data_IF_086891606361
#
_entry.id   IF_086891606361
#
_cell.length_a   1.000
_cell.length_b   1.000
_cell.length_c   1.000
_cell.angle_alpha   90.00
_cell.angle_beta   90.00
_cell.angle_gamma   90.00
#
_symmetry.space_group_name_H-M   'P 1'
#
loop_
_entity.id
_entity.type
_entity.pdbx_description
1 polymer ?
#
# COMPACT_ATOMS: atom_id res chain seq x y z
N UNK A 1 -39.06 -43.40 13.68
CA UNK A 1 -38.24 -42.77 12.71
C UNK A 1 -37.22 -43.45 12.24
N UNK A 2 -37.45 -43.94 10.58
CA UNK A 2 -36.70 -44.84 9.74
C UNK A 2 -35.31 -44.23 9.81
N UNK A 3 -34.19 -44.90 9.67
CA UNK A 3 -32.60 -44.63 9.76
C UNK A 3 -32.48 -43.97 8.71
N UNK A 4 -33.25 -44.52 7.58
CA UNK A 4 -32.75 -43.87 6.15
C UNK A 4 -32.98 -42.31 6.12
N UNK A 5 -34.21 -41.40 6.71
CA UNK A 5 -34.36 -40.31 6.78
C UNK A 5 -33.63 -39.42 7.34
N UNK A 6 -33.22 -40.14 8.47
CA UNK A 6 -32.02 -39.31 9.07
C UNK A 6 -30.79 -39.08 8.31
N UNK A 7 -30.39 -40.27 7.58
CA UNK A 7 -29.12 -40.31 6.80
C UNK A 7 -29.24 -39.04 5.75
N UNK A 8 -30.67 -39.16 4.94
CA UNK A 8 -31.03 -38.24 4.26
C UNK A 8 -30.80 -36.90 4.57
N UNK A 9 -31.79 -36.82 6.21
CA UNK A 9 -31.53 -35.10 6.67
C UNK A 9 -29.52 -34.74 6.78
N UNK A 10 -29.05 -35.64 7.58
CA UNK A 10 -27.70 -35.08 7.99
C UNK A 10 -27.20 -34.98 6.53
N UNK A 11 -26.89 -35.73 5.25
CA UNK A 11 -26.29 -35.53 4.12
C UNK A 11 -26.90 -34.11 3.51
N UNK A 12 -28.11 -33.69 3.74
CA UNK A 12 -29.11 -32.51 3.50
C UNK A 12 -28.24 -31.47 4.36
N UNK A 13 -27.83 -31.20 5.22
CA UNK A 13 -27.34 -30.64 6.50
C UNK A 13 -26.01 -30.39 5.86
N UNK A 14 -25.06 -31.53 6.05
CA UNK A 14 -23.67 -31.10 5.68
C UNK A 14 -23.08 -30.72 4.12
N UNK A 15 -24.41 -30.96 3.12
CA UNK A 15 -24.36 -30.44 2.08
C UNK A 15 -24.99 -28.38 2.33
N UNK A 16 -25.57 -28.39 2.72
CA UNK A 16 -25.70 -26.97 3.10
C UNK A 16 -24.75 -25.85 3.86
N UNK A 17 -24.27 -26.83 4.98
CA UNK A 17 -22.82 -26.38 5.90
C UNK A 17 -22.17 -26.49 4.90
N UNK A 18 -21.26 -27.05 3.32
CA UNK A 18 -20.36 -27.18 2.68
C UNK A 18 -20.51 -25.74 1.44
N UNK A 19 -21.93 -25.44 1.34
CA UNK A 19 -22.56 -24.49 0.49
C UNK A 19 -22.08 -23.11 1.25
N UNK A 20 -22.11 -22.93 2.59
CA UNK A 20 -22.15 -21.74 3.06
C UNK A 20 -20.57 -21.49 3.63
N UNK A 21 -19.86 -22.45 3.60
CA UNK A 21 -18.59 -22.26 4.00
C UNK A 21 -17.67 -21.61 2.64
N UNK A 22 -18.33 -21.95 1.72
CA UNK A 22 -17.76 -21.65 -0.11
C UNK A 22 -17.56 -20.31 -0.55
N UNK A 23 -18.81 -19.37 0.14
CA UNK A 23 -19.42 -17.99 0.11
C UNK A 23 -18.53 -16.83 0.96
N UNK A 24 -17.60 -17.73 1.62
CA UNK A 24 -17.13 -16.97 3.18
C UNK A 24 -15.87 -16.77 2.46
N UNK A 25 -15.21 -16.93 1.72
CA UNK A 25 -13.78 -16.52 1.14
C UNK A 25 -13.22 -15.76 0.24
N UNK A 26 -14.39 -14.99 -0.14
CA UNK A 26 -13.96 -13.55 -0.71
C UNK A 26 -13.28 -12.84 -0.13
N UNK A 27 -12.18 -12.64 0.66
CA UNK A 27 -11.13 -11.02 0.84
C UNK A 27 -10.67 -10.56 -0.31
N UNK A 28 -11.53 -9.47 -0.28
CA UNK A 28 -11.32 -8.34 -1.52
C UNK A 28 -9.58 -7.66 -0.87
N UNK A 29 -8.77 -7.65 -1.56
CA UNK A 29 -8.07 -6.99 -0.91
C UNK A 29 -8.33 -5.24 -1.75
N UNK A 30 -8.41 -4.76 -0.74
CA UNK A 30 -8.58 -3.06 -0.59
C UNK A 30 -7.79 -2.52 -1.75
N UNK A 31 -7.74 -2.38 -2.83
CA UNK A 31 -7.12 -1.71 -4.10
C UNK A 31 -6.98 -0.08 -3.11
N UNK A 32 -5.58 0.29 -3.18
CA UNK A 32 -4.98 1.40 -2.21
C UNK A 32 -5.24 2.51 -3.66
N UNK A 33 -6.09 3.66 -3.16
CA UNK A 33 -6.26 4.44 -4.52
C UNK A 33 -4.67 5.01 -4.81
N UNK A 34 -4.04 5.25 -6.12
CA UNK A 34 -3.56 6.29 -6.50
C UNK A 34 -2.47 7.42 -6.26
N UNK A 35 -1.65 7.68 -5.70
CA UNK A 35 -1.30 8.61 -4.86
C UNK A 35 -1.83 10.37 -5.48
N UNK A 36 -1.94 10.08 -6.94
CA UNK A 36 -2.90 11.32 -7.16
C UNK A 36 -3.99 11.47 -7.06
N UNK A 37 -4.72 11.01 -6.66
CA UNK A 37 -5.77 10.98 -6.31
C UNK A 37 -5.95 11.11 -4.71
N UNK A 38 -4.80 10.92 -3.79
CA UNK A 38 -4.82 11.10 -2.40
C UNK A 38 -4.57 12.85 -2.13
N UNK A 39 -3.59 12.99 -2.98
CA UNK A 39 -3.05 14.34 -3.50
C UNK A 39 -4.27 15.29 -4.02
N UNK A 40 -5.24 14.85 -5.00
CA UNK A 40 -6.34 15.76 -5.25
C UNK A 40 -7.81 15.65 -3.96
N UNK A 41 -8.00 14.49 -3.93
CA UNK A 41 -8.61 14.98 -2.46
C UNK A 41 -8.26 15.72 -1.39
N UNK A 42 -6.90 16.27 -1.22
CA UNK A 42 -6.35 17.39 -0.43
C UNK A 42 -6.34 18.60 -0.93
N UNK A 43 -7.22 18.68 -2.78
CA UNK A 43 -6.84 20.05 -3.13
C UNK A 43 -5.74 20.13 -3.88
N UNK A 44 -5.06 19.29 -4.04
CA UNK A 44 -3.44 19.97 -4.78
C UNK A 44 -4.04 19.09 -6.24
N UNK A 45 -3.43 20.41 -7.35
CA UNK A 45 -3.88 20.30 -8.46
C UNK A 45 -2.71 19.86 -9.20
N UNK A 46 -3.14 19.73 -10.99
CA UNK A 46 -2.43 18.90 -11.76
C UNK A 46 -0.97 19.96 -11.48
N UNK A 47 -0.84 21.28 -11.64
CA UNK A 47 -0.17 22.66 -11.94
C UNK A 47 0.90 22.11 -10.98
N UNK A 48 0.28 22.01 -9.48
CA UNK A 48 1.54 21.87 -8.49
C UNK A 48 2.34 21.09 -8.59
N UNK A 49 2.35 19.98 -9.28
CA UNK A 49 3.10 18.93 -9.42
C UNK A 49 3.46 18.96 -10.88
N UNK A 50 3.10 19.16 -11.93
CA UNK A 50 3.57 19.18 -13.33
C UNK A 50 3.27 20.25 -13.90
N UNK A 51 3.50 21.84 -13.07
CA UNK A 51 3.55 23.25 -13.83
C UNK A 51 1.92 23.68 -14.68
N UNK A 52 1.80 22.66 -15.40
CA UNK A 52 0.59 22.73 -16.32
C UNK A 52 -0.50 21.86 -16.08
N UNK A 53 -1.74 21.92 -16.38
CA UNK A 53 -3.04 21.10 -16.27
C UNK A 53 -3.23 19.49 -16.85
N UNK A 54 -2.87 19.56 -18.22
CA UNK A 54 -2.68 18.85 -19.29
C UNK A 54 -1.36 18.04 -18.88
N UNK A 55 -0.75 17.82 -18.25
CA UNK A 55 0.67 17.03 -18.54
C UNK A 55 1.18 15.79 -19.54
N UNK A 56 1.93 15.69 -20.01
CA UNK A 56 1.90 14.46 -21.32
C UNK A 56 3.52 14.25 -20.29
N UNK A 57 4.13 14.78 -19.49
CA UNK A 57 5.60 14.08 -18.80
C UNK A 57 5.23 13.94 -17.84
N UNK A 58 6.41 13.19 -16.98
CA UNK A 58 6.24 13.08 -15.45
C UNK A 58 6.69 14.47 -14.67
N UNK A 59 6.04 14.64 -13.42
CA UNK A 59 6.20 15.60 -13.03
C UNK A 59 7.72 15.59 -12.34
N UNK A 60 8.84 16.81 -12.08
CA UNK A 60 9.57 16.99 -11.60
C UNK A 60 9.83 16.27 -9.89
N UNK A 61 11.04 15.94 -9.51
CA UNK A 61 10.62 15.55 -8.00
C UNK A 61 10.81 17.10 -6.88
N UNK A 62 11.57 17.96 -8.04
CA UNK A 62 11.13 19.13 -6.94
C UNK A 62 10.40 19.36 -6.63
N UNK A 63 8.59 18.91 -7.59
CA UNK A 63 7.55 19.51 -7.21
C UNK A 63 7.19 18.87 -5.45
N UNK A 64 8.05 17.85 -5.39
CA UNK A 64 7.62 16.82 -4.07
C UNK A 64 8.21 17.89 -3.05
N UNK A 65 9.33 17.57 -3.12
CA UNK A 65 10.11 18.37 -2.52
C UNK A 65 9.89 19.84 -1.80
N UNK A 66 8.94 20.68 -2.35
CA UNK A 66 8.86 22.17 -2.23
C UNK A 66 7.65 21.90 -0.74
N UNK A 67 6.95 20.58 -0.88
CA UNK A 67 5.28 20.60 0.25
C UNK A 67 6.19 19.62 1.33
N UNK A 68 6.82 18.13 0.44
CA UNK A 68 7.64 17.74 1.76
C UNK A 68 8.89 17.36 2.26
N UNK A 69 9.38 18.70 2.48
CA UNK A 69 10.64 19.11 3.13
C UNK A 69 11.70 18.77 3.25
N UNK A 70 12.18 18.12 1.37
CA UNK A 70 13.43 17.33 1.48
C UNK A 70 13.72 15.92 1.97
N UNK A 71 14.74 15.09 1.50
CA UNK A 71 15.03 14.23 2.23
C UNK A 71 15.55 14.05 3.16
N UNK A 72 16.17 14.87 4.29
CA UNK A 72 16.03 15.18 5.62
C UNK A 72 14.75 15.48 6.28
N UNK A 73 13.79 15.90 5.80
CA UNK A 73 12.50 16.12 6.70
C UNK A 73 12.00 14.62 6.15
N UNK A 74 11.90 14.32 4.97
CA UNK A 74 11.30 13.03 5.01
C UNK A 74 11.95 11.62 6.01
N UNK A 75 13.27 11.74 5.93
CA UNK A 75 13.99 10.79 6.90
C UNK A 75 13.11 10.80 8.41
N UNK A 76 13.11 12.48 9.21
CA UNK A 76 13.24 12.53 10.24
C UNK A 76 11.62 12.23 10.14
N UNK A 77 10.49 12.48 9.80
CA UNK A 77 9.19 12.04 9.83
C UNK A 77 8.98 10.71 9.66
N UNK A 78 9.50 9.89 8.66
CA UNK A 78 9.83 8.26 9.12
C UNK A 78 10.55 7.40 9.50
N UNK A 79 11.42 7.96 10.73
CA UNK A 79 12.03 7.45 11.56
C UNK A 79 11.06 7.18 12.63
N UNK A 80 10.98 5.65 12.37
CA UNK A 80 10.87 4.99 13.72
C UNK A 80 10.53 5.37 15.24
N UNK A 81 10.00 5.28 15.95
CA UNK A 81 9.60 5.31 17.37
C UNK A 81 10.20 4.14 18.00
N UNK A 82 10.08 3.03 17.47
CA UNK A 82 9.81 2.06 17.93
C UNK A 82 11.11 1.24 18.28
N UNK A 83 11.29 2.00 20.14
CA UNK A 83 13.19 1.83 19.71
C UNK A 83 12.92 -0.02 20.85
N UNK A 84 12.34 -1.03 20.45
CA UNK A 84 12.19 -2.59 21.11
C UNK A 84 13.45 -3.28 20.46
N UNK A 85 14.08 -2.92 20.50
CA UNK A 85 14.91 -3.70 19.48
C UNK A 85 15.08 -4.87 18.60
N UNK A 86 13.73 -5.24 18.29
CA UNK A 86 13.54 -6.15 16.87
C UNK A 86 14.08 -5.90 15.77
N UNK A 87 14.63 -6.80 14.74
CA UNK A 87 15.39 -6.53 13.49
C UNK A 87 14.46 -5.67 12.72
N UNK A 88 13.38 -4.77 12.99
CA UNK A 88 12.72 -4.58 12.19
C UNK A 88 12.50 -2.61 12.63
N UNK A 89 12.86 -2.98 13.70
CA UNK A 89 12.92 -1.38 14.65
C UNK A 89 13.74 -0.31 14.18
N UNK A 90 14.62 -0.32 13.21
CA UNK A 90 15.64 0.58 12.93
C UNK A 90 15.22 0.85 11.51
N UNK A 91 14.36 0.74 10.94
CA UNK A 91 14.49 0.87 9.29
C UNK A 91 13.58 2.24 8.86
N UNK A 92 14.30 2.81 8.23
CA UNK A 92 13.56 3.79 7.56
C UNK A 92 13.82 3.58 6.07
N UNK A 93 12.73 3.93 5.85
CA UNK A 93 12.80 3.98 3.94
C UNK A 93 13.19 5.24 3.17
N UNK A 94 13.27 6.22 4.13
CA UNK A 94 13.82 7.53 3.74
C UNK A 94 15.18 7.74 4.29
N UNK A 95 15.96 6.78 4.86
CA UNK A 95 17.17 7.23 5.60
C UNK A 95 18.23 5.56 5.44
N UNK A 96 18.24 5.30 4.44
CA UNK A 96 19.16 3.82 4.34
C UNK A 96 20.26 3.67 3.47
N UNK A 97 21.01 2.56 3.08
CA UNK A 97 22.16 2.37 2.83
C UNK A 97 22.52 2.76 1.36
N UNK A 98 21.59 3.05 0.80
CA UNK A 98 21.38 3.46 -0.64
C UNK A 98 21.34 4.73 -1.03
N UNK A 99 21.37 5.67 -0.11
CA UNK A 99 21.27 7.44 -0.40
C UNK A 99 20.22 7.46 -0.53
N UNK A 100 20.37 8.94 -1.16
CA UNK A 100 19.02 9.51 -1.78
C UNK A 100 18.52 8.74 -2.91
N UNK A 101 17.28 8.76 -3.03
CA UNK A 101 16.75 7.70 -4.18
C UNK A 101 15.64 9.04 -4.71
N UNK A 102 15.43 8.53 -5.87
CA UNK A 102 14.52 9.51 -6.17
C UNK A 102 12.98 9.18 -5.90
N UNK A 103 12.13 9.89 -5.37
CA UNK A 103 11.23 9.77 -4.68
C UNK A 103 9.97 8.97 -5.94
N UNK A 104 9.72 9.31 -7.60
CA UNK A 104 9.26 7.80 -7.77
C UNK A 104 9.62 6.69 -8.06
N UNK A 105 11.09 6.53 -7.59
CA UNK A 105 11.45 4.87 -7.31
C UNK A 105 10.44 4.38 -6.37
N UNK A 106 9.92 5.25 -5.20
CA UNK A 106 9.48 4.36 -4.39
C UNK A 106 7.38 4.41 -5.00
N UNK A 107 7.46 5.99 -5.03
CA UNK A 107 5.89 6.97 -4.89
C UNK A 107 5.35 6.89 -6.48
N UNK A 108 4.54 6.36 -6.81
CA UNK A 108 3.89 6.07 -8.58
C UNK A 108 2.50 7.39 -8.34
N UNK A 109 2.47 8.39 -8.81
CA UNK A 109 1.21 9.06 -8.34
C UNK A 109 0.05 8.48 -9.45
N UNK A 110 0.13 7.87 -10.68
CA UNK A 110 -0.90 7.67 -11.70
C UNK A 110 -1.06 6.09 -11.53
N UNK A 111 -0.62 5.43 -11.29
CA UNK A 111 -0.87 3.92 -10.86
C UNK A 111 -1.18 2.99 -9.17
N UNK A 112 -1.45 1.80 -9.61
CA UNK A 112 -1.32 1.40 -8.43
C UNK A 112 0.24 0.90 -7.59
N UNK A 113 0.21 1.17 -5.68
CA UNK A 113 1.45 1.27 -5.08
C UNK A 113 2.25 0.04 -6.27
N UNK A 114 3.72 0.80 -5.90
CA UNK A 114 4.48 -0.27 -6.54
C UNK A 114 5.22 -0.74 -5.12
N UNK A 115 6.09 -2.02 -5.27
CA UNK A 115 6.99 -2.29 -4.51
C UNK A 115 8.03 -1.42 -4.10
N UNK A 116 8.38 -1.38 -2.61
CA UNK A 116 10.09 -0.01 -2.63
C UNK A 116 11.28 -0.68 -3.39
N UNK A 117 12.17 0.21 -3.46
CA UNK A 117 13.09 -0.26 -3.62
C UNK A 117 14.26 -1.03 -2.72
N UNK A 118 13.90 -1.09 -1.37
CA UNK A 118 14.12 -2.38 -0.64
C UNK A 118 14.13 -3.28 -0.94
N UNK A 119 12.76 -3.51 -1.31
CA UNK A 119 12.19 -4.81 -1.71
C UNK A 119 12.60 -6.02 -2.92
N UNK A 120 13.82 -5.23 -3.55
CA UNK A 120 14.85 -5.87 -4.27
C UNK A 120 15.86 -6.61 -3.55
N UNK A 121 16.18 -6.62 -2.09
CA UNK A 121 16.97 -7.36 -1.69
C UNK A 121 16.45 -7.52 -0.11
N UNK A 122 15.32 -6.70 0.47
CA UNK A 122 14.56 -7.15 1.41
C UNK A 122 13.67 -7.38 1.77
N UNK A 123 12.82 -7.98 2.56
CA UNK A 123 11.31 -7.81 3.01
C UNK A 123 10.49 -7.13 4.15
N UNK A 124 10.27 -6.13 3.57
CA UNK A 124 10.36 -5.73 4.85
C UNK A 124 8.27 -4.91 4.08
N UNK A 125 7.86 -4.97 5.69
CA UNK A 125 6.48 -4.81 5.20
C UNK A 125 6.12 -2.92 5.63
N UNK A 126 5.90 -2.12 4.29
CA UNK A 126 6.02 -0.83 4.39
C UNK A 126 4.60 -0.29 4.56
N UNK A 127 4.00 0.43 5.22
CA UNK A 127 2.71 0.97 5.02
C UNK A 127 3.03 2.39 3.82
N UNK A 128 3.29 1.98 2.84
CA UNK A 128 3.55 2.96 1.56
C UNK A 128 2.47 3.43 1.04
N UNK A 129 1.87 4.44 0.61
CA UNK A 129 1.08 5.23 0.17
C UNK A 129 0.95 5.02 -1.22
#
# INVERSE_FOLDING_TARGET
>A
MNKEARHTGYLLCMLFLAVAALTAATAFAKDRAPLAKLHQAQGVTCQDCHAIDKPAAPAQVAACLKCHGGYAGMAKRTAKKDTNGGYLSNINPHDGHIGDVECTECHVAHSAPRKSVCDRCHTFTFDMP
#
